data_IF_517260764314
#
_entry.id   IF_517260764314
#
_cell.length_a   1.000
_cell.length_b   1.000
_cell.length_c   1.000
_cell.angle_alpha   90.00
_cell.angle_beta   90.00
_cell.angle_gamma   90.00
#
_symmetry.space_group_name_H-M   'P 1'
#
loop_
_entity.id
_entity.type
_entity.pdbx_description
1 polymer ?
#
# COMPACT_ATOMS: atom_id res chain seq x y z
N UNK A 1 12.02 16.51 -1.95
CA UNK A 1 12.44 15.82 -3.51
C UNK A 1 12.33 14.41 -3.38
N UNK A 2 12.01 13.55 -1.48
CA UNK A 2 12.19 12.77 -1.29
C UNK A 2 11.12 11.77 -1.56
N UNK A 3 9.88 12.49 -1.87
CA UNK A 3 9.01 11.44 -2.36
C UNK A 3 8.80 11.92 -3.85
N UNK A 4 9.31 12.22 -4.61
CA UNK A 4 9.13 12.60 -6.16
C UNK A 4 9.22 10.63 -6.56
N UNK A 5 9.90 10.25 -6.58
CA UNK A 5 10.49 9.01 -7.08
C UNK A 5 9.35 8.13 -6.70
N UNK A 6 8.81 8.06 -5.11
CA UNK A 6 7.59 7.33 -4.80
C UNK A 6 6.19 7.89 -5.57
N UNK A 7 6.00 9.13 -5.64
CA UNK A 7 5.11 9.53 -6.80
C UNK A 7 5.14 8.95 -8.18
N UNK A 8 6.41 9.26 -8.41
CA UNK A 8 6.25 9.09 -9.99
C UNK A 8 6.44 6.93 -10.20
N UNK A 9 6.70 6.22 -9.48
CA UNK A 9 6.74 4.85 -9.94
C UNK A 9 5.33 4.24 -9.22
N UNK A 10 4.64 2.93 -9.71
CA UNK A 10 3.96 2.11 -9.69
C UNK A 10 3.55 1.46 -8.84
N UNK A 11 5.54 0.42 -8.34
CA UNK A 11 6.08 -0.69 -7.86
C UNK A 11 5.48 -1.36 -6.87
N UNK A 12 5.48 -0.10 -6.39
CA UNK A 12 3.95 -0.47 -4.62
C UNK A 12 3.34 -1.65 -5.01
N UNK A 13 2.17 -1.06 -5.84
CA UNK A 13 1.15 -0.95 -6.75
C UNK A 13 0.99 -2.72 -6.91
N UNK A 14 2.38 -2.21 -8.30
CA UNK A 14 2.46 -3.20 -9.11
C UNK A 14 2.52 -4.97 -7.91
N UNK A 15 3.58 -4.70 -6.93
CA UNK A 15 3.80 -5.70 -6.08
C UNK A 15 2.70 -6.07 -5.26
N UNK A 16 1.48 -5.58 -4.91
CA UNK A 16 0.50 -5.82 -4.24
C UNK A 16 -0.29 -6.69 -5.44
N UNK A 17 -0.93 -6.19 -6.79
CA UNK A 17 -1.17 -6.68 -7.44
C UNK A 17 -0.61 -8.45 -7.79
N UNK A 18 0.46 -7.84 -8.10
CA UNK A 18 1.05 -9.50 -8.09
C UNK A 18 1.35 -10.44 -7.08
N UNK A 19 1.14 -9.72 -6.18
CA UNK A 19 0.73 -11.18 -4.54
C UNK A 19 -0.88 -11.87 -4.93
N UNK A 20 -1.32 -10.37 -4.91
CA UNK A 20 -3.12 -11.29 -4.75
C UNK A 20 -2.94 -12.02 -6.09
N UNK A 21 -2.66 -11.71 -7.31
CA UNK A 21 -2.83 -12.69 -8.25
C UNK A 21 -1.85 -14.24 -7.97
N UNK A 22 -0.91 -14.01 -7.24
CA UNK A 22 -0.34 -15.29 -6.97
C UNK A 22 -1.09 -16.14 -6.05
N UNK A 23 -1.78 -15.46 -5.22
CA UNK A 23 -2.53 -16.09 -4.02
C UNK A 23 -4.11 -16.75 -4.53
N UNK A 24 -4.96 -15.65 -5.75
CA UNK A 24 -5.60 -16.42 -5.80
C UNK A 24 -5.43 -17.81 -7.03
N UNK A 25 -4.70 -17.55 -7.79
CA UNK A 25 -4.18 -18.60 -8.38
C UNK A 25 -3.75 -19.86 -7.88
N UNK A 26 -3.73 -20.32 -6.21
CA UNK A 26 -3.31 -21.58 -5.74
C UNK A 26 -4.96 -22.14 -5.65
N UNK A 27 -6.13 -20.67 -5.51
CA UNK A 27 -7.02 -21.42 -5.09
C UNK A 27 -7.90 -22.02 -6.39
N UNK A 28 -7.42 -21.64 -7.16
CA UNK A 28 -8.03 -21.75 -8.72
C UNK A 28 -9.27 -21.80 -8.84
N UNK A 29 -10.59 -21.82 -8.22
CA UNK A 29 -11.94 -21.74 -8.26
C UNK A 29 -12.28 -20.91 -6.79
N UNK A 30 -13.14 -20.44 -6.26
CA UNK A 30 -13.60 -19.50 -5.59
C UNK A 30 -15.03 -20.11 -5.51
N UNK A 31 -15.76 -20.07 -4.13
CA UNK A 31 -17.41 -20.91 -4.08
C UNK A 31 -18.18 -19.42 -4.06
N UNK A 32 -17.25 -18.29 -3.74
CA UNK A 32 -18.34 -17.04 -4.93
C UNK A 32 -17.47 -15.81 -4.45
N UNK A 33 -17.45 -14.69 -5.30
CA UNK A 33 -17.13 -13.15 -5.36
C UNK A 33 -16.83 -12.81 -4.07
N UNK A 34 -17.14 -13.23 -3.40
CA UNK A 34 -17.53 -12.27 -1.88
C UNK A 34 -16.05 -13.17 -0.93
N UNK A 35 -16.29 -14.34 -1.62
CA UNK A 35 -14.77 -15.12 -1.14
C UNK A 35 -13.59 -14.64 -1.68
N UNK A 36 -13.32 -14.22 -3.17
CA UNK A 36 -12.20 -14.22 -3.16
C UNK A 36 -12.01 -12.61 -3.06
N UNK A 37 -12.85 -11.86 -2.70
CA UNK A 37 -12.47 -10.05 -2.14
C UNK A 37 -12.09 -10.41 -0.94
N UNK A 38 -12.18 -11.16 0.29
CA UNK A 38 -11.93 -11.55 1.44
C UNK A 38 -10.50 -12.01 1.45
N UNK A 39 -9.99 -12.92 0.34
CA UNK A 39 -8.93 -12.82 0.47
C UNK A 39 -8.13 -11.70 -0.09
N UNK A 40 -7.98 -10.66 -1.18
CA UNK A 40 -7.51 -10.13 -1.25
C UNK A 40 -7.46 -8.70 0.04
N UNK A 41 -8.60 -8.76 0.91
CA UNK A 41 -8.58 -7.88 1.93
C UNK A 41 -7.79 -7.72 2.84
N UNK A 42 -7.85 -9.53 3.11
CA UNK A 42 -7.05 -9.98 4.11
C UNK A 42 -5.37 -9.56 3.89
N UNK A 43 -5.19 -10.06 2.51
CA UNK A 43 -3.79 -9.27 1.74
C UNK A 43 -3.54 -7.93 2.16
N UNK A 44 -4.33 -7.01 1.82
CA UNK A 44 -3.97 -5.67 2.12
C UNK A 44 -3.55 -5.36 3.19
N UNK A 45 -4.77 -6.06 4.70
CA UNK A 45 -4.79 -5.66 5.73
C UNK A 45 -3.08 -5.71 6.51
N UNK A 46 -2.65 -7.63 5.90
CA UNK A 46 -1.55 -7.50 6.71
C UNK A 46 -0.49 -6.41 5.86
N UNK A 47 -0.45 -6.13 4.85
CA UNK A 47 0.62 -5.01 4.72
C UNK A 47 0.81 -3.64 4.86
N UNK A 48 -0.92 -3.83 5.42
CA UNK A 48 -0.99 -2.10 5.86
C UNK A 48 -0.24 -2.06 7.44
N UNK A 49 -0.44 -2.90 8.18
CA UNK A 49 -0.36 -3.82 9.59
C UNK A 49 1.33 -3.22 9.67
N UNK A 50 1.68 -4.58 8.51
CA UNK A 50 3.57 -4.41 8.62
C UNK A 50 4.24 -2.94 7.94
N UNK A 51 3.78 -3.02 6.99
CA UNK A 51 4.77 -2.08 6.41
C UNK A 51 4.46 -0.35 5.81
N UNK A 52 3.34 -0.72 6.58
CA UNK A 52 2.60 1.16 6.41
C UNK A 52 2.14 2.02 7.58
N UNK A 53 2.53 1.09 8.59
CA UNK A 53 1.58 1.94 10.21
C UNK A 53 2.99 1.28 10.84
N UNK A 54 4.42 0.80 10.97
CA UNK A 54 4.93 0.50 11.95
C UNK A 54 6.79 0.92 11.58
N UNK A 55 6.92 0.57 10.00
CA UNK A 55 8.28 0.56 10.26
C UNK A 55 8.90 2.19 9.03
N UNK A 56 7.67 1.33 8.13
CA UNK A 56 8.16 2.68 6.92
C UNK A 56 6.98 3.53 6.48
N UNK A 57 6.87 4.44 6.98
CA UNK A 57 5.76 5.44 6.27
C UNK A 57 6.34 5.39 5.07
N UNK A 58 4.96 5.13 4.04
CA UNK A 58 5.19 5.08 2.46
C UNK A 58 5.73 6.78 2.13
N UNK A 59 5.00 8.10 2.64
CA UNK A 59 5.44 9.45 2.63
C UNK A 59 5.26 9.88 4.40
N UNK A 60 6.27 9.93 4.68
CA UNK A 60 6.27 11.33 5.75
C UNK A 60 5.81 12.66 5.87
N UNK A 61 4.83 12.76 6.22
CA UNK A 61 4.46 14.52 6.03
C UNK A 61 4.85 14.87 6.96
N UNK A 62 5.49 15.03 7.67
CA UNK A 62 5.72 16.09 8.49
C UNK A 62 6.91 17.14 8.29
N UNK A 63 8.03 16.61 7.17
CA UNK A 63 8.56 17.97 6.57
C UNK A 63 7.82 18.42 5.68
N UNK A 64 6.57 18.30 5.26
CA UNK A 64 5.63 19.20 4.35
C UNK A 64 4.96 19.94 5.99
N UNK A 65 4.27 19.64 6.94
CA UNK A 65 3.75 20.14 8.05
C UNK A 65 4.65 21.57 8.10
N UNK A 66 5.94 20.80 8.72
CA UNK A 66 7.05 21.90 8.80
C UNK A 66 7.39 23.25 7.79
N UNK A 67 7.48 23.01 6.76
CA UNK A 67 7.37 23.73 5.44
C UNK A 67 6.45 24.55 5.43
N UNK A 68 5.15 23.88 5.22
CA UNK A 68 3.80 25.01 5.52
C UNK A 68 4.02 25.99 6.71
N UNK A 69 4.54 25.09 8.29
CA UNK A 69 4.36 26.53 9.41
C UNK A 69 5.45 27.55 8.93
N UNK A 70 6.86 27.15 8.50
CA UNK A 70 7.60 28.21 8.30
C UNK A 70 6.78 29.27 7.16
N UNK A 71 5.90 28.58 5.95
CA UNK A 71 5.70 30.12 5.17
C UNK A 71 4.18 30.53 5.45
N UNK A 72 3.82 30.56 6.72
CA UNK A 72 2.78 30.96 7.36
C UNK A 72 3.06 32.11 8.75
N UNK A 73 4.13 31.74 8.82
CA UNK A 73 4.76 32.47 10.33
C UNK A 73 5.74 33.83 9.33
#
# INVERSE_FOLDING_TARGET
>A
REHHRSIRTNNMLERIMKEIRRRTRVVGSFPDGKSALMLACARLRHIATKSWSDTRKYMDMTKLEEIELQQTA
#
